data_IF_643176451424
#
_entry.id   IF_643176451424
#
_cell.length_a   1.000
_cell.length_b   1.000
_cell.length_c   1.000
_cell.angle_alpha   90.00
_cell.angle_beta   90.00
_cell.angle_gamma   90.00
#
_symmetry.space_group_name_H-M   'P 1'
#
loop_
_entity.id
_entity.type
_entity.pdbx_description
1 polymer ?
#
# COMPACT_ATOMS: atom_id res chain seq x y z
N UNK A 1 -1.52 -21.69 24.59
CA UNK A 1 -0.57 -22.91 24.54
C UNK A 1 0.35 -22.80 22.96
N UNK A 2 1.28 -21.95 23.13
CA UNK A 2 2.06 -21.62 22.48
C UNK A 2 2.86 -22.89 21.52
N UNK A 3 2.95 -23.21 20.42
CA UNK A 3 3.73 -24.11 19.85
C UNK A 3 4.87 -23.72 19.68
N UNK A 4 5.97 -24.89 20.70
CA UNK A 4 7.16 -24.98 20.56
C UNK A 4 7.74 -25.22 19.28
N UNK A 5 7.61 -24.12 18.26
CA UNK A 5 8.60 -23.73 17.33
C UNK A 5 9.88 -24.15 17.52
N UNK A 6 10.67 -25.03 17.27
CA UNK A 6 12.11 -24.33 17.50
C UNK A 6 12.57 -23.58 16.55
N UNK A 7 12.91 -22.77 17.26
CA UNK A 7 13.81 -21.38 16.15
C UNK A 7 15.37 -22.16 16.16
N UNK A 8 15.96 -21.57 14.78
CA UNK A 8 15.19 -21.22 13.68
C UNK A 8 14.85 -22.54 13.07
N UNK A 9 13.99 -22.07 12.32
CA UNK A 9 13.40 -23.01 11.11
C UNK A 9 13.37 -23.09 10.10
N UNK A 10 13.23 -23.51 9.05
CA UNK A 10 12.45 -23.23 7.32
C UNK A 10 11.31 -22.90 7.63
N UNK A 11 10.70 -22.37 6.60
CA UNK A 11 9.17 -21.91 6.46
C UNK A 11 8.13 -23.24 5.60
N UNK A 12 7.34 -23.70 6.66
CA UNK A 12 6.50 -24.84 5.72
C UNK A 12 6.24 -24.73 4.19
N UNK A 13 5.73 -25.75 3.91
CA UNK A 13 5.63 -25.38 2.36
C UNK A 13 4.10 -24.62 2.55
N UNK A 14 3.35 -24.52 3.40
CA UNK A 14 1.92 -23.34 3.22
C UNK A 14 2.86 -21.97 3.31
N UNK A 15 3.48 -22.10 4.33
CA UNK A 15 3.86 -20.35 4.90
C UNK A 15 4.45 -20.05 2.92
N UNK A 16 5.06 -20.96 2.46
CA UNK A 16 5.59 -20.40 1.55
C UNK A 16 5.05 -20.45 0.33
N UNK A 17 3.92 -21.15 0.38
CA UNK A 17 3.12 -20.88 -1.24
C UNK A 17 2.55 -19.77 -0.63
N UNK A 18 1.76 -19.31 0.46
CA UNK A 18 1.21 -18.02 0.58
C UNK A 18 1.84 -16.98 0.43
N UNK A 19 3.50 -16.62 0.83
CA UNK A 19 3.98 -15.76 1.06
C UNK A 19 4.70 -15.26 -0.60
N UNK A 20 4.96 -16.52 -1.22
CA UNK A 20 5.18 -16.61 -3.25
C UNK A 20 4.04 -15.90 -3.82
N UNK A 21 2.44 -16.49 -3.22
CA UNK A 21 1.51 -15.94 -3.95
C UNK A 21 1.26 -14.61 -3.61
N UNK A 22 1.46 -13.85 -2.55
CA UNK A 22 1.62 -12.41 -2.41
C UNK A 22 2.95 -11.69 -2.54
N UNK A 23 3.74 -12.17 -3.00
CA UNK A 23 4.76 -11.72 -3.97
C UNK A 23 5.04 -12.13 -5.15
N UNK A 24 4.13 -11.94 -6.41
CA UNK A 24 4.24 -12.05 -7.46
C UNK A 24 5.63 -11.67 -8.51
N UNK A 25 6.16 -12.86 -8.87
CA UNK A 25 7.20 -12.82 -9.95
C UNK A 25 7.42 -12.28 -11.07
N UNK A 26 6.55 -11.55 -11.50
CA UNK A 26 6.39 -10.90 -12.38
C UNK A 26 6.49 -9.12 -12.43
N UNK A 27 6.52 -8.92 -11.49
CA UNK A 27 7.06 -7.59 -10.01
C UNK A 27 8.23 -7.65 -9.68
N UNK A 28 9.38 -6.16 -10.32
CA UNK A 28 10.51 -6.10 -9.98
C UNK A 28 10.87 -5.77 -8.57
N UNK A 29 9.32 -5.08 -7.88
CA UNK A 29 9.59 -4.03 -6.71
C UNK A 29 9.74 -5.77 -5.69
N UNK A 30 9.09 -6.85 -6.11
CA UNK A 30 8.79 -8.21 -5.09
C UNK A 30 10.15 -8.98 -5.15
N UNK A 31 11.24 -8.41 -6.12
CA UNK A 31 12.33 -9.82 -6.44
C UNK A 31 13.00 -9.94 -5.26
N UNK A 32 13.74 -8.82 -4.42
CA UNK A 32 14.10 -9.38 -3.62
C UNK A 32 13.94 -10.19 -1.96
N UNK A 33 12.37 -9.42 -2.02
CA UNK A 33 11.25 -9.94 -1.48
C UNK A 33 11.35 -11.78 -1.10
N UNK A 34 11.60 -12.00 -2.72
CA UNK A 34 11.08 -13.48 -3.20
C UNK A 34 12.53 -14.46 -2.73
N UNK A 35 13.31 -13.82 -2.79
CA UNK A 35 14.95 -14.30 -2.83
C UNK A 35 15.22 -14.52 -1.37
N UNK A 36 14.70 -13.56 -0.47
CA UNK A 36 14.53 -14.00 0.81
C UNK A 36 13.56 -15.08 1.50
N UNK A 37 12.53 -14.75 1.06
CA UNK A 37 11.52 -16.25 1.26
C UNK A 37 12.42 -17.70 0.78
N UNK A 38 13.33 -17.89 -0.57
CA UNK A 38 13.90 -19.00 -0.37
C UNK A 38 15.54 -19.00 0.31
N UNK A 39 16.05 -18.00 0.69
CA UNK A 39 17.29 -17.90 1.59
C UNK A 39 17.53 -18.20 2.83
N UNK A 40 16.14 -17.19 3.40
CA UNK A 40 15.93 -17.03 4.91
C UNK A 40 15.66 -18.00 5.71
N UNK A 41 15.70 -18.41 6.88
CA UNK A 41 14.55 -18.90 7.91
C UNK A 41 14.21 -18.17 9.34
N UNK A 42 13.42 -18.63 9.48
CA UNK A 42 12.28 -18.51 10.32
C UNK A 42 13.06 -18.36 11.83
N UNK A 43 13.48 -17.03 12.55
CA UNK A 43 14.27 -17.12 13.33
C UNK A 43 13.40 -16.62 14.79
N UNK A 44 12.21 -16.85 14.77
CA UNK A 44 11.93 -16.30 15.60
C UNK A 44 10.60 -15.99 15.70
N UNK A 45 9.46 -15.08 16.48
CA UNK A 45 8.44 -14.42 16.59
C UNK A 45 8.74 -13.14 16.41
N UNK A 46 7.73 -11.69 16.31
CA UNK A 46 7.86 -10.52 15.99
C UNK A 46 7.20 -9.88 17.07
N UNK A 47 7.03 -8.95 17.54
CA UNK A 47 6.36 -7.89 18.20
C UNK A 47 5.00 -8.13 18.59
N UNK A 48 4.35 -9.06 17.42
CA UNK A 48 2.51 -9.18 17.55
C UNK A 48 2.53 -10.47 18.05
N UNK A 49 3.39 -11.09 18.52
CA UNK A 49 3.27 -12.64 18.88
C UNK A 49 2.90 -13.69 17.41
N UNK A 50 2.05 -14.90 17.99
CA UNK A 50 2.03 -15.69 17.56
C UNK A 50 1.31 -15.34 15.99
N UNK A 51 2.17 -16.02 15.22
CA UNK A 51 1.51 -15.76 13.49
C UNK A 51 2.65 -14.49 13.04
N UNK A 52 3.43 -13.74 13.52
CA UNK A 52 4.18 -12.61 13.12
C UNK A 52 5.82 -13.47 13.12
N UNK A 53 6.12 -13.52 12.32
CA UNK A 53 7.02 -14.46 12.01
C UNK A 53 8.15 -13.28 11.10
N UNK A 54 9.45 -13.54 11.66
CA UNK A 54 10.46 -13.38 11.18
C UNK A 54 11.74 -13.78 10.82
N UNK A 55 11.28 -14.05 9.22
CA UNK A 55 12.97 -14.41 7.59
C UNK A 55 13.84 -13.58 8.18
N UNK A 56 15.69 -14.05 8.60
CA UNK A 56 16.63 -13.20 9.02
C UNK A 56 17.95 -14.73 8.26
N UNK A 57 19.33 -13.85 7.95
CA UNK A 57 20.46 -14.90 8.16
C UNK A 57 20.39 -16.05 9.47
N UNK A 58 20.88 -16.88 9.45
CA UNK A 58 21.26 -17.99 10.52
C UNK A 58 22.23 -17.36 11.44
N UNK A 59 21.91 -16.66 12.87
CA UNK A 59 23.13 -16.82 14.02
C UNK A 59 22.23 -15.04 13.94
N UNK A 60 21.66 -14.13 13.24
CA UNK A 60 20.75 -13.57 13.10
C UNK A 60 20.43 -12.90 14.53
N UNK A 61 20.08 -12.22 15.92
CA UNK A 61 19.11 -11.53 16.58
C UNK A 61 18.35 -10.58 15.94
N UNK A 62 16.62 -11.28 16.13
CA UNK A 62 15.54 -10.20 15.76
C UNK A 62 15.55 -9.05 16.58
N UNK A 63 15.66 -8.27 16.10
CA UNK A 63 15.01 -6.33 16.54
C UNK A 63 13.50 -6.95 16.58
N UNK A 64 12.92 -6.10 17.27
CA UNK A 64 11.82 -6.46 17.64
C UNK A 64 11.25 -5.35 18.51
N UNK A 65 12.21 -3.86 18.74
CA UNK A 65 11.84 -2.84 19.50
C UNK A 65 12.10 -1.41 18.41
N UNK A 66 12.05 -1.80 17.15
CA UNK A 66 12.18 -0.64 16.11
C UNK A 66 10.61 -0.62 15.60
N UNK A 67 10.49 0.52 14.95
CA UNK A 67 9.00 1.18 14.59
C UNK A 67 9.28 -0.47 13.53
N UNK A 68 7.43 -0.26 13.29
CA UNK A 68 7.25 -1.32 12.20
C UNK A 68 7.66 -1.30 11.00
N UNK A 69 8.14 -1.65 10.08
CA UNK A 69 8.11 -1.33 8.69
C UNK A 69 7.12 -1.40 8.15
N UNK A 70 6.58 -0.60 6.69
CA UNK A 70 5.28 -0.57 6.10
C UNK A 70 5.31 -2.10 5.09
N UNK A 71 3.79 -2.60 5.10
CA UNK A 71 3.59 -3.45 4.27
C UNK A 71 3.30 -3.14 2.78
N UNK A 72 4.09 -4.30 2.38
CA UNK A 72 4.83 -4.10 0.89
C UNK A 72 3.74 -4.92 0.09
N UNK A 73 3.14 -6.39 0.96
CA UNK A 73 2.32 -6.99 0.19
C UNK A 73 1.38 -7.33 1.14
N UNK A 74 -0.36 -7.64 0.23
CA UNK A 74 -1.14 -8.34 0.99
C UNK A 74 -2.14 -8.72 0.75
N UNK A 75 -2.70 -10.06 1.24
CA UNK A 75 -3.81 -10.90 0.20
C UNK A 75 -4.79 -11.94 1.72
N UNK A 76 -5.97 -11.76 1.00
CA UNK A 76 -6.47 -12.86 1.84
C UNK A 76 -6.98 -14.04 1.16
N UNK A 77 -7.04 -15.40 1.68
CA UNK A 77 -7.69 -16.65 1.35
C UNK A 77 -8.75 -16.65 1.99
N UNK A 78 -10.22 -16.41 1.55
CA UNK A 78 -11.30 -17.22 2.23
C UNK A 78 -11.21 -18.55 1.99
N UNK A 79 -11.70 -19.14 2.74
CA UNK A 79 -12.13 -20.77 2.91
C UNK A 79 -13.29 -20.95 3.84
N UNK A 80 -13.95 -22.32 3.59
CA UNK A 80 -14.90 -23.05 4.55
C UNK A 80 -15.14 -22.48 5.65
N UNK A 81 -13.72 -22.61 6.52
CA UNK A 81 -13.68 -22.52 7.53
C UNK A 81 -12.38 -21.50 8.46
N UNK A 82 -12.17 -21.06 7.80
CA UNK A 82 -11.02 -19.69 7.64
C UNK A 82 -11.02 -18.35 7.00
N UNK A 83 -10.46 -17.31 7.55
CA UNK A 83 -10.22 -16.46 6.69
C UNK A 83 -8.59 -15.85 6.78
N UNK A 84 -7.69 -16.42 6.21
CA UNK A 84 -6.31 -16.22 6.02
C UNK A 84 -5.88 -15.10 5.43
N UNK A 85 -5.20 -14.25 6.63
CA UNK A 85 -4.86 -13.10 5.86
C UNK A 85 -3.09 -13.17 6.15
N UNK A 86 -2.85 -12.65 4.68
CA UNK A 86 -1.32 -12.69 4.41
C UNK A 86 -0.64 -11.64 4.34
N UNK A 87 0.50 -11.03 5.35
CA UNK A 87 1.32 -9.58 5.00
C UNK A 87 2.83 -10.30 5.30
N UNK A 88 3.35 -8.81 4.29
CA UNK A 88 5.00 -9.48 3.84
C UNK A 88 5.11 -7.66 4.13
N UNK A 89 6.30 -7.13 5.18
CA UNK A 89 6.71 -5.91 5.57
C UNK A 89 8.15 -5.57 4.87
N UNK A 90 8.23 -4.37 4.31
CA UNK A 90 9.67 -3.70 4.26
C UNK A 90 10.83 -4.50 5.06
N UNK A 91 11.66 -4.20 4.73
CA UNK A 91 13.13 -5.50 5.09
C UNK A 91 13.34 -4.23 6.08
N UNK A 92 14.01 -4.52 7.91
CA UNK A 92 14.48 -3.85 8.63
C UNK A 92 15.69 -4.34 9.00
N UNK A 93 17.05 -3.50 8.13
CA UNK A 93 17.81 -4.36 8.31
C UNK A 93 18.24 -5.49 7.35
N UNK A 94 18.88 -6.94 7.84
CA UNK A 94 18.62 -8.16 7.07
C UNK A 94 17.33 -9.03 7.58
N UNK A 95 16.42 -8.52 8.29
CA UNK A 95 15.43 -9.04 8.66
C UNK A 95 14.12 -8.70 7.50
N UNK A 96 12.98 -9.74 7.74
CA UNK A 96 11.73 -9.62 7.19
C UNK A 96 10.95 -10.25 7.53
N UNK A 97 9.92 -8.86 8.27
CA UNK A 97 8.63 -9.54 9.08
C UNK A 97 7.11 -10.05 7.56
N UNK A 98 6.70 -11.41 8.16
CA UNK A 98 5.58 -11.74 7.71
C UNK A 98 4.48 -11.83 8.66
N UNK A 99 3.25 -12.21 8.72
CA UNK A 99 2.20 -12.49 9.36
C UNK A 99 1.40 -13.03 8.00
N UNK A 100 1.30 -14.00 9.06
CA UNK A 100 0.01 -15.45 8.16
C UNK A 100 -0.64 -15.42 9.73
N UNK A 101 -2.32 -15.19 9.57
CA UNK A 101 -3.46 -15.21 10.49
C UNK A 101 -4.68 -15.76 10.10
N UNK A 102 -5.58 -16.33 10.80
CA UNK A 102 -7.09 -16.17 10.75
C UNK A 102 -7.14 -14.68 11.49
N UNK A 103 -8.52 -14.71 10.83
CA UNK A 103 -8.72 -13.56 11.06
C UNK A 103 -10.25 -13.43 12.26
N UNK A 104 -10.73 -15.09 12.15
CA UNK A 104 -11.29 -15.37 13.39
C UNK A 104 -10.79 -15.60 14.85
N UNK A 105 -9.20 -15.37 15.06
CA UNK A 105 -8.41 -15.18 16.36
C UNK A 105 -7.79 -16.60 16.66
N UNK A 106 -8.31 -18.02 15.60
CA UNK A 106 -8.20 -19.30 15.63
C UNK A 106 -6.45 -19.48 15.36
N UNK A 107 -6.35 -20.80 15.78
CA UNK A 107 -4.94 -20.99 14.33
C UNK A 107 -5.17 -20.98 13.38
N UNK A 108 -4.43 -20.75 12.29
CA UNK A 108 -4.40 -20.87 10.65
C UNK A 108 -4.52 -22.58 10.48
N UNK A 109 -5.31 -23.37 9.89
CA UNK A 109 -5.74 -24.72 9.65
C UNK A 109 -4.78 -25.18 8.73
N UNK A 110 -3.98 -26.37 8.96
CA UNK A 110 -2.49 -26.81 8.30
C UNK A 110 -3.44 -27.09 6.94
N UNK A 111 -4.47 -27.46 6.93
CA UNK A 111 -5.21 -27.67 5.21
C UNK A 111 -6.51 -27.04 5.84
N UNK A 112 -7.13 -26.75 4.20
CA UNK A 112 -8.35 -25.78 4.21
C UNK A 112 -8.74 -25.44 2.76
N UNK A 113 -10.19 -25.62 2.69
CA UNK A 113 -10.77 -26.08 1.16
C UNK A 113 -11.05 -24.48 0.80
N UNK A 114 -10.21 -23.75 -0.23
CA UNK A 114 -10.26 -22.61 -0.87
C UNK A 114 -11.53 -22.23 -1.27
N UNK A 115 -12.30 -21.21 -0.89
CA UNK A 115 -13.70 -20.80 -1.60
C UNK A 115 -12.97 -19.31 -2.91
N UNK A 116 -11.52 -18.31 -2.37
CA UNK A 116 -11.53 -17.74 -3.17
C UNK A 116 -10.19 -17.09 -2.73
N UNK A 117 -8.86 -16.65 -2.98
CA UNK A 117 -7.86 -15.55 -2.73
C UNK A 117 -7.53 -14.23 -3.70
N UNK A 118 -7.47 -13.28 -3.46
CA UNK A 118 -7.41 -12.15 -3.70
C UNK A 118 -6.26 -11.39 -2.92
N UNK A 119 -5.36 -10.89 -3.50
CA UNK A 119 -3.69 -10.14 -3.13
C UNK A 119 -4.06 -8.33 -4.14
N UNK A 120 -3.59 -7.52 -3.28
CA UNK A 120 -3.43 -6.49 -3.96
C UNK A 120 -2.16 -6.32 -4.72
N UNK A 121 -1.08 -7.29 -4.31
CA UNK A 121 -0.02 -7.14 -4.81
C UNK A 121 -0.40 -7.87 -6.64
N UNK A 122 -1.54 -8.27 -7.08
CA UNK A 122 -2.03 -8.13 -8.34
C UNK A 122 -2.76 -7.22 -9.21
N UNK A 123 -2.90 -6.21 -8.34
CA UNK A 123 -4.07 -5.16 -9.20
C UNK A 123 -2.94 -4.27 -9.86
N UNK A 124 -3.50 -3.70 -10.95
CA UNK A 124 -2.50 -2.87 -11.82
C UNK A 124 -3.59 -1.26 -12.21
N UNK A 125 -3.56 -0.27 -12.52
CA UNK A 125 -4.69 0.54 -13.03
C UNK A 125 -5.62 0.38 -14.38
N UNK A 126 -6.84 0.86 -13.87
CA UNK A 126 -7.78 0.10 -14.11
C UNK A 126 -8.15 -1.33 -14.67
N UNK A 127 -7.77 -2.07 -13.41
CA UNK A 127 -8.55 -2.86 -12.98
C UNK A 127 -9.53 -2.55 -11.63
N UNK A 128 -11.13 -3.67 -11.77
CA UNK A 128 -11.17 -3.29 -10.77
C UNK A 128 -10.87 -3.99 -9.28
N UNK A 129 -11.51 -3.36 -8.45
CA UNK A 129 -11.09 -3.67 -6.79
C UNK A 129 -11.28 -5.51 -6.85
N UNK A 130 -9.41 -5.98 -6.36
CA UNK A 130 -9.61 -7.58 -5.93
C UNK A 130 -10.40 -7.91 -5.09
N UNK A 131 -10.89 -6.71 -3.95
CA UNK A 131 -11.50 -7.56 -2.95
C UNK A 131 -13.23 -7.41 -3.38
N UNK A 132 -13.79 -6.84 -3.90
CA UNK A 132 -15.28 -6.88 -3.78
C UNK A 132 -15.55 -6.60 -5.61
N UNK A 133 -14.92 -6.80 -6.54
CA UNK A 133 -14.65 -6.40 -8.03
C UNK A 133 -15.40 -5.10 -8.54
N UNK A 134 -15.59 -3.91 -7.60
CA UNK A 134 -16.40 -3.10 -7.86
C UNK A 134 -15.62 -1.91 -8.74
N UNK A 135 -15.71 -0.80 -9.13
CA UNK A 135 -14.88 -0.07 -9.81
C UNK A 135 -14.48 1.20 -8.40
N UNK A 136 -12.78 1.45 -9.73
CA UNK A 136 -12.17 2.44 -8.33
C UNK A 136 -12.40 3.53 -9.01
N UNK A 137 -12.30 4.59 -7.99
CA UNK A 137 -11.48 5.95 -8.37
C UNK A 137 -9.95 5.61 -8.59
N UNK A 138 -9.48 5.75 -9.77
CA UNK A 138 -8.50 6.19 -10.16
C UNK A 138 -7.89 7.84 -10.25
N UNK A 139 -6.60 7.97 -9.65
CA UNK A 139 -6.27 9.71 -10.01
C UNK A 139 -4.48 8.81 -10.23
N UNK A 140 -4.30 10.06 -11.18
CA UNK A 140 -2.85 10.13 -11.66
C UNK A 140 -1.78 10.84 -10.80
N UNK A 141 -0.72 10.40 -9.92
CA UNK A 141 -0.35 11.02 -8.80
C UNK A 141 0.94 11.61 -9.86
N UNK A 142 1.48 11.14 -10.17
CA UNK A 142 2.70 11.05 -11.67
C UNK A 142 2.66 9.88 -12.54
N UNK A 143 2.89 11.20 -13.65
CA UNK A 143 3.49 10.12 -15.10
C UNK A 143 3.92 11.38 -15.92
N UNK A 144 5.58 10.58 -16.24
CA UNK A 144 6.21 10.60 -17.00
C UNK A 144 6.24 9.07 -18.04
N UNK A 145 7.74 9.62 -18.52
CA UNK A 145 7.66 8.43 -19.97
C UNK A 145 7.83 7.40 -19.25
N UNK A 146 8.67 7.35 -18.49
CA UNK A 146 9.29 6.08 -17.28
C UNK A 146 8.54 5.55 -16.32
N UNK A 147 7.90 6.68 -15.54
CA UNK A 147 7.32 6.15 -14.25
C UNK A 147 5.95 6.49 -14.09
N UNK A 148 4.67 5.65 -14.15
CA UNK A 148 3.36 5.75 -14.22
C UNK A 148 3.18 5.66 -12.12
N UNK A 149 2.71 7.01 -11.73
CA UNK A 149 2.12 6.65 -10.17
C UNK A 149 0.76 6.81 -9.75
N UNK A 150 -0.17 5.36 -9.69
CA UNK A 150 -1.68 6.06 -9.75
C UNK A 150 -2.09 5.43 -7.89
N UNK A 151 -2.77 6.79 -7.75
CA UNK A 151 -3.70 6.43 -6.57
C UNK A 151 -5.12 5.89 -6.79
N UNK A 152 -5.47 4.81 -6.07
CA UNK A 152 -6.86 4.43 -6.10
C UNK A 152 -7.46 4.13 -4.86
N UNK A 153 -9.03 4.47 -4.66
CA UNK A 153 -9.46 4.29 -3.80
C UNK A 153 -10.77 3.48 -4.29
N UNK A 154 -11.29 2.69 -3.68
CA UNK A 154 -12.70 1.88 -3.43
C UNK A 154 -13.28 2.07 -2.02
N UNK A 155 -14.45 2.88 -2.63
CA UNK A 155 -15.36 3.34 -1.83
C UNK A 155 -15.85 2.12 -1.38
N UNK A 156 -16.50 1.08 -1.90
CA UNK A 156 -16.91 -0.26 -1.43
C UNK A 156 -16.46 -1.25 0.13
N UNK A 157 -14.92 -1.06 -0.61
CA UNK A 157 -14.20 -1.85 0.67
C UNK A 157 -13.72 -0.45 1.88
N UNK A 158 -13.43 0.55 1.34
CA UNK A 158 -13.09 1.68 2.50
C UNK A 158 -11.52 1.47 2.31
N UNK A 159 -10.57 1.35 1.30
CA UNK A 159 -9.14 1.46 1.07
C UNK A 159 -9.27 2.25 0.01
N UNK A 160 -7.74 2.51 0.11
CA UNK A 160 -6.54 3.56 -0.25
C UNK A 160 -5.43 2.84 -1.24
N UNK A 161 -4.92 2.70 -1.90
CA UNK A 161 -3.94 2.03 -2.33
C UNK A 161 -2.68 3.21 -3.50
N UNK A 162 -1.54 3.14 -3.13
CA UNK A 162 -1.04 3.17 -4.96
C UNK A 162 -0.16 2.68 -5.11
N UNK A 163 -0.49 2.54 -7.05
CA UNK A 163 0.31 2.02 -7.42
C UNK A 163 1.46 2.72 -8.15
N UNK A 164 3.09 1.67 -7.90
CA UNK A 164 4.15 2.34 -8.14
C UNK A 164 4.83 1.34 -9.30
N UNK A 165 4.34 2.00 -10.76
CA UNK A 165 4.72 1.83 -11.95
C UNK A 165 5.91 1.21 -12.37
N UNK A 166 7.41 1.72 -11.40
CA UNK A 166 8.41 1.24 -11.72
C UNK A 166 9.13 0.06 -11.10
N UNK A 167 7.99 -0.09 -9.57
CA UNK A 167 8.26 -1.23 -9.09
C UNK A 167 6.93 -2.28 -9.16
N UNK A 168 5.77 -1.81 -9.66
CA UNK A 168 4.88 -2.98 -9.73
C UNK A 168 4.53 -3.23 -8.31
N UNK A 169 4.88 -2.62 -6.77
CA UNK A 169 4.14 -2.68 -5.76
C UNK A 169 2.76 -1.79 -5.56
N UNK A 170 2.07 -2.38 -5.03
CA UNK A 170 0.55 -1.74 -4.72
C UNK A 170 0.82 -1.35 -3.24
N UNK A 171 1.12 0.30 -2.81
CA UNK A 171 1.23 0.67 -1.52
C UNK A 171 -0.01 0.77 -0.71
N UNK A 172 -0.10 0.37 0.39
CA UNK A 172 -1.50 0.98 1.17
C UNK A 172 -1.33 1.78 2.04
N UNK A 173 -1.86 3.09 1.64
CA UNK A 173 -1.92 4.17 1.93
C UNK A 173 -3.04 3.79 3.54
N UNK A 174 -3.20 4.34 4.32
CA UNK A 174 -4.02 4.34 5.87
C UNK A 174 -5.00 5.81 5.54
N UNK A 175 -6.29 5.40 5.41
CA UNK A 175 -7.20 6.22 5.31
C UNK A 175 -7.13 6.94 6.20
N UNK A 176 -6.75 6.97 7.81
CA UNK A 176 -6.90 8.17 8.64
C UNK A 176 -5.85 9.36 8.40
N UNK A 177 -4.90 9.22 7.78
CA UNK A 177 -3.71 9.85 7.89
C UNK A 177 -4.10 10.72 6.59
N UNK A 178 -4.41 10.28 5.24
CA UNK A 178 -5.03 10.41 3.79
C UNK A 178 -6.11 11.50 4.04
N UNK A 179 -7.22 11.35 4.51
CA UNK A 179 -8.14 11.87 4.78
C UNK A 179 -7.77 13.26 5.77
N UNK A 180 -6.86 13.35 6.62
CA UNK A 180 -6.50 14.59 7.59
C UNK A 180 -6.04 15.33 7.23
N UNK A 181 -5.04 15.16 5.93
CA UNK A 181 -4.43 15.67 4.80
C UNK A 181 -5.74 16.38 3.91
N UNK A 182 -6.61 15.40 3.64
CA UNK A 182 -7.60 16.08 2.33
C UNK A 182 -8.41 16.72 3.26
N UNK A 183 -8.58 17.02 4.24
CA UNK A 183 -9.11 17.78 5.32
C UNK A 183 -8.70 19.33 5.31
N UNK A 184 -7.31 19.03 5.94
CA UNK A 184 -6.50 20.26 6.42
C UNK A 184 -6.46 21.25 4.73
N UNK A 185 -6.22 20.12 3.45
CA UNK A 185 -5.95 21.13 2.51
C UNK A 185 -7.43 21.74 2.02
N UNK A 186 -8.64 21.13 2.13
CA UNK A 186 -9.77 21.98 1.90
C UNK A 186 -10.23 23.01 2.95
N UNK A 187 -9.29 23.13 4.25
CA UNK A 187 -9.67 23.97 5.07
C UNK A 187 -10.76 23.44 5.77
N UNK A 188 -11.46 22.21 5.63
CA UNK A 188 -12.70 22.06 6.73
C UNK A 188 -12.52 21.20 8.15
N UNK A 189 -13.07 22.10 9.28
CA UNK A 189 -12.33 22.58 10.18
C UNK A 189 -13.52 21.93 11.17
N UNK A 190 -14.55 21.74 10.56
CA UNK A 190 -15.96 21.28 11.07
C UNK A 190 -16.11 19.79 12.06
N UNK A 191 -15.12 19.84 12.77
CA UNK A 191 -15.15 18.11 13.57
C UNK A 191 -16.58 16.87 13.46
N UNK A 192 -17.76 17.58 12.92
CA UNK A 192 -18.97 15.78 12.60
C UNK A 192 -18.36 15.68 11.43
N UNK A 193 -17.65 16.72 10.47
CA UNK A 193 -16.70 15.89 9.34
C UNK A 193 -15.33 15.53 9.24
N UNK A 194 -14.71 16.36 9.80
CA UNK A 194 -13.18 16.62 9.88
C UNK A 194 -12.68 14.99 10.82
N UNK A 195 -13.30 14.59 11.89
CA UNK A 195 -13.24 13.69 12.52
C UNK A 195 -13.39 12.09 12.16
N UNK A 196 -14.07 11.82 10.72
CA UNK A 196 -15.27 11.19 10.44
C UNK A 196 -14.66 10.51 9.22
N UNK A 197 -13.29 10.00 9.26
CA UNK A 197 -11.78 9.44 7.48
C UNK A 197 -13.15 8.28 6.93
N UNK A 198 -14.19 7.59 7.84
CA UNK A 198 -15.08 7.07 6.84
C UNK A 198 -16.16 7.60 5.87
N UNK A 199 -15.96 9.26 6.28
CA UNK A 199 -16.79 9.50 5.27
C UNK A 199 -16.03 9.76 3.82
N UNK A 200 -14.95 10.28 4.10
CA UNK A 200 -14.15 10.01 2.34
C UNK A 200 -15.19 9.21 1.61
N UNK A 201 -15.30 7.70 1.41
CA UNK A 201 -16.05 7.07 1.06
C UNK A 201 -16.81 7.54 0.37
N UNK A 202 -17.89 8.01 1.61
CA UNK A 202 -19.44 8.60 0.94
C UNK A 202 -19.19 9.85 -0.15
N UNK A 203 -18.34 10.13 0.25
CA UNK A 203 -18.32 12.21 -0.08
C UNK A 203 -17.08 12.04 -1.53
N UNK A 204 -16.63 10.89 -1.76
CA UNK A 204 -15.55 10.58 -2.73
C UNK A 204 -16.02 11.68 -4.10
N UNK A 205 -17.16 11.71 -4.41
CA UNK A 205 -17.44 12.37 -5.77
C UNK A 205 -17.18 13.89 -5.64
N UNK A 206 -17.46 14.12 -4.20
CA UNK A 206 -17.07 15.94 -4.16
C UNK A 206 -15.77 16.00 -4.30
N UNK A 207 -14.67 15.51 -3.90
CA UNK A 207 -13.27 15.91 -4.25
C UNK A 207 -12.80 15.59 -5.57
N UNK A 208 -12.09 16.69 -5.86
CA UNK A 208 -11.14 16.53 -7.16
C UNK A 208 -10.12 15.85 -7.54
N UNK A 209 -9.94 15.15 -8.48
CA UNK A 209 -8.40 14.79 -8.28
C UNK A 209 -7.41 15.65 -8.10
N UNK A 210 -7.72 16.75 -8.05
CA UNK A 210 -6.19 17.56 -7.37
C UNK A 210 -6.36 17.68 -6.00
N UNK A 211 -7.64 17.76 -5.84
CA UNK A 211 -8.07 17.19 -3.94
C UNK A 211 -7.38 15.67 -3.35
N UNK A 212 -7.35 14.77 -4.00
CA UNK A 212 -7.06 14.01 -3.86
C UNK A 212 -5.17 13.61 -4.32
N UNK A 213 -4.83 13.95 -5.25
CA UNK A 213 -2.99 14.02 -5.34
C UNK A 213 -2.74 14.88 -4.45
N UNK A 214 -2.98 16.37 -3.70
CA UNK A 214 -2.17 17.36 -2.87
C UNK A 214 -2.55 16.52 -1.22
N UNK A 215 -3.54 15.61 -0.84
CA UNK A 215 -3.85 15.07 -0.15
C UNK A 215 -2.89 13.79 0.15
N UNK A 216 -2.62 13.22 -1.08
CA UNK A 216 -1.96 12.03 -1.04
C UNK A 216 -0.42 12.77 -1.14
N UNK A 217 -0.03 13.89 -1.53
CA UNK A 217 1.34 14.71 -1.88
C UNK A 217 2.09 14.88 -0.55
N UNK A 218 0.63 15.35 0.53
CA UNK A 218 1.45 16.07 1.77
C UNK A 218 1.18 14.58 2.80
N UNK A 219 0.96 13.86 2.50
CA UNK A 219 0.72 12.72 3.55
C UNK A 219 2.06 11.76 3.25
N UNK A 220 2.84 11.56 1.98
CA UNK A 220 3.57 10.78 1.24
C UNK A 220 5.17 11.87 1.82
N UNK A 221 4.92 12.96 1.97
CA UNK A 221 6.24 14.03 1.51
C UNK A 221 6.28 13.79 3.77
N UNK A 222 5.57 13.21 4.77
CA UNK A 222 5.55 13.43 5.88
C UNK A 222 6.10 11.87 6.21
N UNK A 223 5.93 10.74 5.30
CA UNK A 223 6.26 9.28 5.69
C UNK A 223 7.20 8.84 4.74
N UNK A 224 7.99 9.61 3.44
CA UNK A 224 8.46 9.02 2.38
C UNK A 224 8.37 7.56 1.74
N UNK A 225 7.23 7.39 1.60
CA UNK A 225 6.80 5.71 0.89
C UNK A 225 7.30 5.48 -0.37
N UNK A 226 6.87 6.92 -1.08
CA UNK A 226 7.25 6.58 -2.51
C UNK A 226 8.30 7.73 -2.78
N UNK A 227 9.17 7.86 -3.91
CA UNK A 227 9.84 8.97 -4.01
C UNK A 227 9.29 9.55 -5.37
N UNK A 228 8.35 10.96 -5.13
CA UNK A 228 8.24 11.20 -6.16
C UNK A 228 8.97 12.31 -6.43
N UNK A 229 9.41 12.45 -7.46
CA UNK A 229 9.92 13.45 -8.63
C UNK A 229 8.70 14.47 -8.58
N UNK A 230 8.78 15.84 -8.22
CA UNK A 230 7.89 16.81 -7.78
C UNK A 230 7.68 17.26 -9.38
N UNK A 231 6.34 16.87 -9.74
CA UNK A 231 5.39 17.89 -11.00
C UNK A 231 4.39 18.21 -9.89
N UNK A 232 4.74 19.48 -9.45
CA UNK A 232 4.21 20.49 -9.52
C UNK A 232 2.91 20.88 -10.17
N UNK A 233 1.34 20.43 -9.38
CA UNK A 233 0.05 20.44 -9.85
C UNK A 233 0.26 22.17 -10.85
N UNK A 234 0.82 23.07 -10.24
CA UNK A 234 0.77 24.00 -10.62
C UNK A 234 1.79 24.74 -11.89
N UNK A 235 2.49 23.93 -12.50
CA UNK A 235 3.13 24.35 -13.17
C UNK A 235 2.76 24.84 -14.54
N UNK A 236 1.32 23.96 -15.04
CA UNK A 236 0.88 24.43 -16.71
C UNK A 236 -0.49 25.21 -16.71
N UNK A 237 -0.39 25.74 -15.59
CA UNK A 237 -1.71 26.38 -15.73
C UNK A 237 -1.08 28.26 -15.74
N UNK A 238 0.38 28.09 -14.81
CA UNK A 238 1.16 29.26 -14.46
C UNK A 238 2.05 29.76 -16.30
N UNK A 239 2.41 28.63 -16.37
CA UNK A 239 3.12 29.34 -18.26
C UNK A 239 1.97 29.55 -19.51
N UNK A 240 0.67 28.78 -19.73
CA UNK A 240 -0.10 29.49 -19.97
C UNK A 240 -0.95 30.80 -19.08
N UNK A 241 -0.46 31.27 -18.41
CA UNK A 241 -1.39 32.57 -17.98
C UNK A 241 -0.23 33.74 -17.85
N UNK A 242 1.09 33.17 -17.76
CA UNK A 242 1.98 34.28 -18.05
C UNK A 242 2.61 34.44 -19.90
N UNK A 243 2.21 33.42 -20.82
CA UNK A 243 2.16 34.18 -21.79
C UNK A 243 1.05 34.62 -22.27
N UNK A 244 0.13 34.35 -21.76
CA UNK A 244 -1.28 34.77 -22.28
C UNK A 244 -1.18 36.73 -22.04
N UNK A 245 0.04 36.95 -20.09
CA UNK A 245 -0.03 38.03 -20.34
C UNK A 245 0.66 38.71 -21.22
N UNK A 246 2.11 38.17 -21.41
CA UNK A 246 2.82 38.60 -22.24
C UNK A 246 2.42 39.07 -23.52
N UNK A 247 1.81 38.26 -24.21
CA UNK A 247 0.77 38.43 -25.48
C UNK A 247 0.21 39.56 -25.39
N UNK A 248 -0.39 39.76 -24.18
CA UNK A 248 -1.54 41.39 -24.42
C UNK A 248 -0.81 42.52 -24.22
N UNK A 249 0.24 42.41 -23.61
CA UNK A 249 1.39 43.46 -23.66
C UNK A 249 1.93 44.29 -24.84
N UNK A 250 2.44 42.97 -25.17
CA UNK A 250 2.69 43.30 -26.69
C UNK A 250 2.06 43.46 -28.01
N UNK A 251 0.17 43.23 -27.68
CA UNK A 251 -0.71 43.60 -28.99
C UNK A 251 -1.15 45.39 -28.24
N UNK A 252 -0.67 45.61 -27.29
CA UNK A 252 -1.21 47.27 -26.71
C UNK A 252 0.11 48.02 -27.02
N UNK A 253 1.11 47.73 -27.45
CA UNK A 253 2.25 48.79 -27.87
C UNK A 253 2.39 48.69 -29.58
N UNK A 254 1.33 48.09 -30.31
CA UNK A 254 1.49 48.26 -31.89
C UNK A 254 -0.14 49.16 -32.55
N UNK A 255 -0.94 49.48 -31.49
CA UNK A 255 -1.72 50.52 -32.00
C UNK A 255 -1.62 51.90 -31.90
#
# INVERSE_FOLDING_TARGET
MGSDDEYPRALSPQERDLLFWVLPPDRPGYRRYREAVESLEVMGEGRRGSGNNMLAPPGIRIDCESPLPHVIAYGIVEAEDATIAVSVREFLGAQLEFEIMNLSGAAVPKTFTEIRRWSLSDWYPGLVCPICSQKLRETGVASDETRKVVLAICAADKRIWLYDGETGINHLVPVTSFYNELMLHRRIRDPEIALHPERLFADLDRYTDRDLVHAFYNYNRLRMKVRLEMIDPGTTERETSFMKRVLSILSRRTS
#
